data_IF_404201682892
#
_entry.id   IF_404201682892
#
_cell.length_a   1.000
_cell.length_b   1.000
_cell.length_c   1.000
_cell.angle_alpha   90.00
_cell.angle_beta   90.00
_cell.angle_gamma   90.00
#
_symmetry.space_group_name_H-M   'P 1'
#
loop_
_entity.id
_entity.type
_entity.pdbx_description
1 polymer ?
#
# COMPACT_ATOMS: atom_id res chain seq x y z
N UNK A 1 -0.51 -11.34 3.34
CA UNK A 1 -0.33 -10.63 2.24
C UNK A 1 0.75 -10.99 1.19
N UNK A 2 1.41 -10.00 1.35
CA UNK A 2 2.81 -9.51 0.65
C UNK A 2 3.41 -11.28 -0.16
N UNK A 3 3.61 -12.15 0.93
CA UNK A 3 4.14 -13.68 0.86
C UNK A 3 3.12 -14.21 -0.22
N UNK A 4 2.12 -14.92 0.10
CA UNK A 4 1.11 -15.32 -0.86
C UNK A 4 0.99 -14.85 -2.17
N UNK A 5 0.43 -13.31 -1.97
CA UNK A 5 -0.12 -12.82 -3.49
C UNK A 5 0.81 -11.81 -4.22
N UNK A 6 2.10 -11.48 -3.35
CA UNK A 6 2.91 -10.44 -3.66
C UNK A 6 2.65 -8.88 -3.36
N UNK A 7 3.82 -8.05 -3.29
CA UNK A 7 3.60 -6.75 -3.21
C UNK A 7 2.61 -5.74 -4.51
N UNK A 8 3.15 -6.60 -5.00
CA UNK A 8 3.09 -5.60 -6.93
C UNK A 8 0.76 -5.99 -6.79
N UNK A 9 0.45 -6.59 -5.84
CA UNK A 9 -0.84 -6.76 -5.81
C UNK A 9 -1.95 -6.14 -4.95
N UNK A 10 -0.97 -5.45 -4.27
CA UNK A 10 -1.47 -4.50 -2.65
C UNK A 10 -1.62 -3.28 -2.87
N UNK A 11 -2.72 -2.80 -2.46
CA UNK A 11 -2.96 -1.06 -2.33
C UNK A 11 -3.20 -0.44 -1.18
N UNK A 12 -2.35 0.28 -0.98
CA UNK A 12 -3.35 1.56 0.65
C UNK A 12 -4.32 2.08 0.30
N UNK A 13 -5.39 2.12 1.38
CA UNK A 13 -6.55 3.23 1.35
C UNK A 13 -6.75 3.14 2.81
N UNK A 14 -7.03 4.55 2.94
CA UNK A 14 -7.42 5.32 4.19
C UNK A 14 -8.43 4.64 4.63
N UNK A 15 -9.69 4.31 3.79
CA UNK A 15 -10.88 4.48 4.61
C UNK A 15 -11.34 5.93 5.26
N UNK A 16 -11.20 6.74 4.74
CA UNK A 16 -11.35 7.69 5.24
C UNK A 16 -13.01 8.28 5.34
N UNK A 17 -14.29 8.70 6.37
CA UNK A 17 -13.40 9.23 7.39
C UNK A 17 -12.91 8.47 8.67
N UNK A 18 -13.23 6.72 8.01
CA UNK A 18 -13.48 6.20 9.40
C UNK A 18 -12.54 5.32 10.25
N UNK A 19 -10.76 5.27 9.87
CA UNK A 19 -10.02 5.34 10.19
C UNK A 19 -9.24 6.41 10.25
N UNK A 20 -7.90 6.83 11.05
CA UNK A 20 -7.19 7.71 11.30
C UNK A 20 -5.58 6.73 10.18
N UNK A 21 -5.50 7.55 8.92
CA UNK A 21 -4.60 7.01 8.30
C UNK A 21 -3.23 6.76 8.66
N UNK A 22 -2.34 7.44 9.66
CA UNK A 22 -1.59 7.26 10.30
C UNK A 22 -1.40 5.70 10.66
N UNK A 23 -3.01 5.26 11.55
CA UNK A 23 -2.69 3.61 11.83
C UNK A 23 -2.33 2.82 10.69
N UNK A 24 -3.07 2.93 9.40
CA UNK A 24 -2.94 2.22 8.37
C UNK A 24 -1.42 2.00 8.16
N UNK A 25 -1.16 3.43 7.87
CA UNK A 25 0.58 3.60 7.68
C UNK A 25 1.21 2.48 8.52
N UNK A 26 1.32 3.07 9.57
CA UNK A 26 1.99 2.27 10.34
C UNK A 26 1.77 0.86 10.48
N UNK A 27 0.99 -0.02 9.95
CA UNK A 27 0.55 -1.35 9.62
C UNK A 27 1.41 -1.90 9.20
N UNK A 28 1.82 -1.08 7.32
CA UNK A 28 2.54 -1.01 6.50
C UNK A 28 4.13 -0.79 6.92
N UNK A 29 4.65 0.32 7.28
CA UNK A 29 5.90 0.55 7.73
C UNK A 29 6.41 -0.26 8.94
N UNK A 30 5.97 -0.69 9.83
CA UNK A 30 6.23 -1.63 10.64
C UNK A 30 6.10 -2.80 10.43
N UNK A 31 5.34 -3.31 9.43
CA UNK A 31 5.75 -5.02 9.04
C UNK A 31 6.96 -5.41 8.34
N UNK A 32 7.14 -6.97 8.87
CA UNK A 32 8.18 -7.63 8.73
C UNK A 32 8.80 -7.78 6.72
N UNK A 33 8.69 -7.13 5.92
CA UNK A 33 8.40 -6.76 4.71
C UNK A 33 9.56 -6.28 4.02
N UNK A 34 10.34 -6.07 2.69
CA UNK A 34 11.33 -5.13 2.39
C UNK A 34 10.77 -3.48 2.34
N UNK A 35 11.70 -2.88 2.11
CA UNK A 35 11.23 -1.25 1.68
C UNK A 35 11.05 -0.69 -0.32
N UNK A 36 10.86 -2.05 -1.08
CA UNK A 36 9.92 -2.51 -1.95
C UNK A 36 9.24 -2.61 -2.40
N UNK A 37 8.77 -3.65 -1.32
CA UNK A 37 7.31 -4.30 -0.81
C UNK A 37 6.10 -3.11 -0.23
N UNK A 38 6.85 -2.03 0.46
CA UNK A 38 6.83 -1.27 1.14
C UNK A 38 6.32 0.37 0.23
N UNK A 39 7.02 0.26 -0.54
CA UNK A 39 7.09 1.42 -2.10
C UNK A 39 5.88 0.98 -2.82
N UNK A 40 5.69 -0.51 -3.27
CA UNK A 40 4.62 -0.79 -4.31
C UNK A 40 3.52 -0.63 -3.68
N UNK A 41 3.23 -0.88 -2.53
CA UNK A 41 1.93 -0.87 -1.80
C UNK A 41 1.32 0.37 -1.76
N UNK A 42 2.14 1.69 -0.92
CA UNK A 42 2.11 3.00 -0.88
C UNK A 42 2.14 3.85 -1.43
N UNK A 43 2.56 3.35 -2.64
CA UNK A 43 2.81 4.53 -3.88
C UNK A 43 2.67 3.68 -5.68
N UNK A 44 3.80 3.09 -5.81
CA UNK A 44 3.54 2.44 -7.21
C UNK A 44 2.46 1.76 -7.92
N UNK A 45 1.66 0.87 -6.92
CA UNK A 45 0.89 -0.15 -7.78
C UNK A 45 -0.45 1.21 -7.78
N UNK A 46 -0.55 2.01 -6.74
CA UNK A 46 -2.01 3.08 -6.80
C UNK A 46 -1.57 4.11 -8.24
N UNK A 47 -0.03 4.79 -8.74
CA UNK A 47 0.37 5.37 -9.56
C UNK A 47 0.24 4.60 -10.59
N UNK A 48 0.56 3.35 -10.64
CA UNK A 48 0.28 2.80 -12.21
C UNK A 48 -1.14 2.26 -12.65
N UNK A 49 -2.13 1.91 -11.74
CA UNK A 49 -3.39 1.83 -11.92
C UNK A 49 -4.05 2.68 -12.34
N UNK A 50 -3.81 4.00 -11.92
CA UNK A 50 -4.21 5.89 -11.64
C UNK A 50 -4.01 5.84 -13.23
N UNK A 51 -2.85 5.41 -13.66
CA UNK A 51 -1.88 6.24 -14.76
C UNK A 51 -3.02 6.41 -16.24
N UNK A 52 -4.05 5.58 -16.32
CA UNK A 52 -4.76 5.36 -17.41
C UNK A 52 -5.60 6.44 -17.18
N UNK A 53 -5.63 7.59 -15.94
CA UNK A 53 -6.81 8.43 -15.97
C UNK A 53 -6.22 9.91 -15.50
N UNK A 54 -5.37 9.45 -15.93
CA UNK A 54 -4.47 11.11 -15.34
C UNK A 54 -3.67 11.59 -17.11
#
# INVERSE_FOLDING_TARGET
MVREAGSEKIVFGTDLPWFDPHYGIGCVVFSRITDEDRHNILHRNAEQLLQSFL
#
